data_IF_245819334562
#
_entry.id   IF_245819334562
#
_cell.length_a   1.000
_cell.length_b   1.000
_cell.length_c   1.000
_cell.angle_alpha   90.00
_cell.angle_beta   90.00
_cell.angle_gamma   90.00
#
_symmetry.space_group_name_H-M   'P 1'
#
loop_
_entity.id
_entity.type
_entity.pdbx_description
1 polymer ?
#
# COMPACT_ATOMS: atom_id res chain seq x y z
N UNK A 1 9.60 -2.19 19.03
CA UNK A 1 9.48 -3.44 18.19
C UNK A 1 10.63 -4.34 18.28
N UNK A 2 10.25 -5.88 19.01
CA UNK A 2 11.18 -6.80 18.48
C UNK A 2 10.49 -7.43 17.48
N UNK A 3 11.25 -7.90 16.44
CA UNK A 3 10.62 -8.44 14.77
C UNK A 3 12.06 -8.13 13.97
N UNK A 4 11.53 -8.57 12.62
CA UNK A 4 11.92 -8.18 11.34
C UNK A 4 11.68 -6.98 10.51
N UNK A 5 12.61 -6.36 10.02
CA UNK A 5 11.84 -5.12 9.36
C UNK A 5 12.41 -5.77 7.73
N UNK A 6 10.92 -5.24 7.20
CA UNK A 6 11.40 -5.57 5.60
C UNK A 6 11.09 -4.49 4.79
N UNK A 7 11.38 -3.35 5.63
CA UNK A 7 11.42 -1.84 4.29
C UNK A 7 12.38 -1.70 3.27
N UNK A 8 13.47 -2.88 3.04
CA UNK A 8 13.92 -2.59 2.08
C UNK A 8 13.78 -3.38 1.13
N UNK A 9 12.66 -4.50 2.06
CA UNK A 9 11.68 -5.61 0.34
C UNK A 9 10.90 -4.98 -0.15
N UNK A 10 10.47 -4.25 0.43
CA UNK A 10 9.33 -3.34 -0.25
C UNK A 10 9.55 -2.70 -1.62
N UNK A 11 10.67 -2.34 -1.87
CA UNK A 11 11.71 -1.62 -2.95
C UNK A 11 11.67 -2.81 -4.06
N UNK A 12 9.76 -3.15 -4.51
CA UNK A 12 10.04 -4.15 -5.53
C UNK A 12 10.15 -3.72 -7.02
N UNK A 13 10.63 -4.17 -7.72
CA UNK A 13 11.37 -3.93 -9.47
C UNK A 13 10.81 -5.02 -10.69
N UNK A 14 10.07 -4.55 -11.11
CA UNK A 14 9.59 -3.06 -11.91
C UNK A 14 8.03 -2.91 -11.20
N UNK A 15 7.50 -2.23 -10.27
CA UNK A 15 6.72 -1.73 -10.29
C UNK A 15 5.24 -2.03 -11.15
N UNK A 16 5.97 -1.75 -12.27
CA UNK A 16 4.75 -1.79 -13.42
C UNK A 16 5.27 -2.68 -14.57
N UNK A 17 4.74 -3.61 -14.86
CA UNK A 17 4.87 -4.52 -16.34
C UNK A 17 4.65 -3.69 -17.71
N UNK A 18 5.32 -3.95 -18.87
CA UNK A 18 4.69 -3.67 -19.97
C UNK A 18 3.24 -3.85 -20.40
N UNK A 19 2.71 -5.45 -20.11
CA UNK A 19 1.78 -5.67 -20.48
C UNK A 19 0.60 -5.16 -19.62
N UNK A 20 0.77 -5.15 -18.21
CA UNK A 20 -0.15 -4.07 -17.18
C UNK A 20 0.14 -2.56 -17.74
N UNK A 21 0.70 -2.00 -18.46
CA UNK A 21 1.10 -0.60 -18.91
C UNK A 21 -0.26 -0.36 -19.94
N UNK A 22 0.65 -1.68 -20.84
CA UNK A 22 -0.66 -1.68 -22.16
C UNK A 22 -2.02 -1.89 -21.97
N UNK A 23 -2.34 -2.34 -20.85
CA UNK A 23 -3.89 -3.20 -20.22
C UNK A 23 -4.28 -1.92 -18.70
N UNK A 24 -3.68 -1.03 -18.52
CA UNK A 24 -3.79 -0.04 -17.80
C UNK A 24 -5.24 0.23 -17.72
N UNK A 25 -6.18 0.13 -18.34
CA UNK A 25 -7.83 0.32 -18.29
C UNK A 25 -8.29 -0.64 -18.22
N UNK A 26 -8.03 -2.06 -18.12
CA UNK A 26 -8.53 -3.26 -17.64
C UNK A 26 -7.86 -3.48 -16.42
N UNK A 27 -7.64 -2.44 -15.77
CA UNK A 27 -7.19 -2.43 -14.70
C UNK A 27 -8.37 -2.18 -13.34
N UNK A 28 -8.68 -2.85 -12.71
CA UNK A 28 -9.87 -2.38 -11.74
C UNK A 28 -9.78 -1.34 -11.05
N UNK A 29 -10.13 0.21 -11.53
CA UNK A 29 -9.84 1.26 -11.00
C UNK A 29 -10.09 1.61 -9.97
N UNK A 30 -9.72 3.37 -9.61
CA UNK A 30 -10.60 3.47 -8.21
C UNK A 30 -11.91 3.70 -8.19
N UNK A 31 -12.35 3.88 -8.79
CA UNK A 31 -13.88 4.55 -9.45
C UNK A 31 -14.70 3.13 -9.44
N UNK A 32 -14.02 1.94 -9.54
CA UNK A 32 -14.70 0.70 -9.88
C UNK A 32 -15.23 -0.23 -8.50
N UNK A 33 -16.29 -0.25 -8.54
CA UNK A 33 -16.98 -0.43 -7.55
C UNK A 33 -17.26 -2.34 -7.14
N UNK A 34 -17.47 -2.38 -8.11
CA UNK A 34 -17.37 -4.13 -8.53
C UNK A 34 -16.46 -4.63 -9.43
N UNK A 35 -15.34 -4.67 -9.02
CA UNK A 35 -14.05 -5.14 -9.39
C UNK A 35 -14.52 -6.89 -9.82
N UNK A 36 -15.07 -7.48 -9.17
CA UNK A 36 -15.36 -8.98 -9.55
C UNK A 36 -16.48 -9.19 -11.55
N UNK A 37 -17.56 -7.88 -11.11
CA UNK A 37 -17.91 -7.79 -12.39
C UNK A 37 -17.02 -7.03 -13.71
N UNK A 38 -16.48 -6.80 -13.08
CA UNK A 38 -15.43 -5.67 -14.31
C UNK A 38 -14.50 -6.40 -15.05
N UNK A 39 -13.69 -7.58 -13.74
CA UNK A 39 -12.50 -8.65 -14.30
C UNK A 39 -13.43 -9.76 -15.33
N UNK A 40 -14.99 -10.06 -15.12
CA UNK A 40 -15.71 -10.95 -15.45
C UNK A 40 -16.04 -10.61 -16.57
N UNK A 41 -16.42 -8.85 -17.14
CA UNK A 41 -16.44 -8.50 -18.55
C UNK A 41 -15.52 -8.78 -18.94
N UNK A 42 -14.15 -8.31 -18.57
CA UNK A 42 -12.88 -8.52 -19.27
C UNK A 42 -12.24 -9.83 -19.66
N UNK A 43 -12.85 -11.14 -18.66
CA UNK A 43 -11.99 -11.89 -18.51
C UNK A 43 -10.79 -12.46 -19.92
N UNK A 44 -11.42 -12.42 -20.82
CA UNK A 44 -10.59 -12.49 -22.37
C UNK A 44 -9.41 -12.30 -22.35
N UNK A 45 -9.31 -10.95 -22.11
CA UNK A 45 -7.87 -10.10 -21.91
C UNK A 45 -6.91 -10.11 -21.09
N UNK A 46 -7.27 -10.85 -19.71
CA UNK A 46 -6.77 -10.96 -18.60
C UNK A 46 -5.30 -11.76 -18.56
N UNK A 47 -5.49 -12.51 -19.80
CA UNK A 47 -4.13 -13.87 -19.44
C UNK A 47 -3.15 -13.04 -19.42
N UNK A 48 -2.52 -12.17 -20.12
CA UNK A 48 -0.89 -11.70 -19.83
C UNK A 48 -0.79 -10.69 -19.10
N UNK A 49 -1.99 -10.36 -18.46
CA UNK A 49 -1.59 -9.14 -17.36
C UNK A 49 -1.51 -9.93 -16.39
N UNK A 50 -2.55 -11.18 -16.13
CA UNK A 50 -2.39 -12.02 -15.51
C UNK A 50 -1.28 -12.85 -15.14
N UNK A 51 -0.51 -13.32 -16.19
CA UNK A 51 0.86 -13.79 -16.36
C UNK A 51 1.93 -12.67 -15.44
N UNK A 52 1.70 -11.51 -16.00
CA UNK A 52 3.03 -11.10 -15.31
C UNK A 52 2.97 -10.59 -14.02
N UNK A 53 1.91 -10.70 -13.25
CA UNK A 53 1.58 -10.58 -11.95
C UNK A 53 1.52 -11.59 -11.40
N UNK A 54 1.60 -12.40 -11.70
CA UNK A 54 1.62 -13.76 -10.83
C UNK A 54 3.06 -13.70 -11.02
N UNK A 55 4.27 -13.62 -12.11
CA UNK A 55 5.52 -13.52 -11.56
C UNK A 55 5.96 -12.99 -10.31
N UNK A 56 5.34 -11.98 -9.59
CA UNK A 56 5.63 -11.07 -8.72
C UNK A 56 5.12 -11.41 -7.32
N UNK A 57 4.34 -12.24 -7.56
CA UNK A 57 3.58 -13.01 -6.68
C UNK A 57 4.37 -13.40 -5.41
N UNK A 58 5.46 -14.20 -5.97
CA UNK A 58 6.82 -14.68 -5.06
C UNK A 58 7.47 -13.40 -4.17
N UNK A 59 7.63 -12.84 -4.70
CA UNK A 59 8.45 -11.39 -4.15
C UNK A 59 7.50 -10.97 -3.23
N UNK A 60 5.79 -10.97 -3.14
CA UNK A 60 4.50 -10.26 -1.96
C UNK A 60 4.75 -11.93 -1.12
N UNK A 61 4.57 -12.92 -1.25
CA UNK A 61 4.93 -14.08 -0.17
C UNK A 61 6.18 -13.51 0.37
N UNK A 62 7.10 -13.39 0.12
CA UNK A 62 8.46 -12.96 0.79
C UNK A 62 7.95 -11.96 1.75
N UNK A 63 7.13 -11.00 1.87
CA UNK A 63 7.16 -10.01 2.59
C UNK A 63 6.42 -10.51 3.42
N UNK A 64 5.70 -11.73 3.60
CA UNK A 64 5.07 -12.42 4.55
C UNK A 64 6.53 -12.76 5.87
N UNK A 65 6.94 -12.84 5.79
CA UNK A 65 8.65 -12.95 6.14
C UNK A 65 8.74 -12.21 7.67
N UNK A 66 8.54 -11.05 7.32
CA UNK A 66 8.63 -9.61 7.63
C UNK A 66 7.47 -9.45 9.06
N UNK A 67 7.81 -8.67 9.90
CA UNK A 67 7.01 -8.23 11.08
C UNK A 67 6.17 -6.73 11.25
N UNK A 68 7.17 -5.57 10.20
CA UNK A 68 7.05 -4.68 10.28
C UNK A 68 7.69 -3.70 9.10
N UNK A 69 7.35 -2.42 8.48
CA UNK A 69 8.25 -2.33 7.61
C UNK A 69 8.71 -0.63 7.63
N UNK A 70 9.76 -0.45 8.53
CA UNK A 70 9.64 0.74 8.63
C UNK A 70 11.30 1.62 7.99
N UNK A 71 11.16 3.10 7.85
CA UNK A 71 12.62 2.59 7.65
C UNK A 71 13.58 2.96 8.66
N UNK A 72 14.80 3.23 8.23
CA UNK A 72 15.87 2.80 9.14
C UNK A 72 16.40 4.14 9.51
N UNK A 73 16.36 5.22 8.81
CA UNK A 73 16.50 6.93 9.00
C UNK A 73 15.58 7.10 10.34
N UNK A 74 16.12 7.97 11.20
CA UNK A 74 15.60 8.65 12.12
C UNK A 74 15.17 9.87 11.59
N UNK A 75 15.37 10.32 10.35
CA UNK A 75 15.40 11.38 10.01
C UNK A 75 15.06 11.65 8.58
N UNK A 76 13.54 12.24 8.69
CA UNK A 76 13.06 12.70 7.33
C UNK A 76 13.94 13.25 6.45
N UNK A 77 13.93 12.08 5.24
CA UNK A 77 14.89 12.81 4.15
C UNK A 77 13.70 12.68 3.11
N UNK A 78 13.44 14.29 2.45
CA UNK A 78 12.69 14.57 1.29
C UNK A 78 13.30 13.50 0.36
N UNK A 79 14.64 13.67 0.01
CA UNK A 79 15.33 12.98 -0.68
C UNK A 79 15.49 11.55 -0.77
N UNK A 80 14.45 10.45 0.14
CA UNK A 80 15.10 9.46 0.44
C UNK A 80 13.54 8.83 -0.27
N UNK A 81 14.53 7.73 -1.53
CA UNK A 81 13.85 6.79 -2.09
C UNK A 81 12.37 6.18 -1.22
N UNK A 82 11.17 6.09 -1.93
CA UNK A 82 10.31 5.60 -1.50
C UNK A 82 9.64 4.40 -2.37
N UNK A 83 9.26 3.17 -1.19
CA UNK A 83 8.90 1.90 -2.29
C UNK A 83 8.07 2.48 -3.05
N UNK A 84 8.06 1.54 -4.04
CA UNK A 84 6.78 1.86 -4.61
C UNK A 84 5.66 0.67 -4.21
N UNK A 85 4.58 1.04 -4.02
CA UNK A 85 3.00 0.45 -3.25
C UNK A 85 2.52 0.05 -4.54
N UNK A 86 2.72 -0.19 -5.83
CA UNK A 86 1.64 -0.17 -6.82
C UNK A 86 1.32 -1.74 -7.22
N UNK A 87 2.73 -2.58 -6.73
CA UNK A 87 2.80 -3.79 -6.78
C UNK A 87 1.37 -4.68 -5.44
N UNK A 88 1.65 -4.22 -4.53
CA UNK A 88 0.06 -4.68 -3.37
C UNK A 88 -0.83 -4.10 -4.05
N UNK A 89 -1.30 -2.45 -4.38
CA UNK A 89 -2.12 -2.24 -4.49
C UNK A 89 -3.24 -2.77 -5.86
N UNK A 90 -2.14 -3.20 -6.95
CA UNK A 90 -2.68 -4.28 -8.10
C UNK A 90 -3.10 -5.38 -8.25
N UNK A 91 -2.65 -5.88 -7.16
CA UNK A 91 -2.35 -7.31 -6.77
C UNK A 91 -3.60 -8.14 -6.65
N UNK A 92 -4.61 -6.90 -6.19
CA UNK A 92 -5.99 -6.86 -6.68
C UNK A 92 -6.83 -7.94 -7.56
N UNK A 93 -6.18 -7.05 -8.66
CA UNK A 93 -7.05 -7.81 -10.32
C UNK A 93 -6.45 -9.02 -10.59
N UNK A 94 -4.94 -9.59 -10.14
CA UNK A 94 -4.47 -10.99 -10.46
C UNK A 94 -6.07 -11.88 -9.15
N UNK A 95 -5.87 -11.46 -7.91
CA UNK A 95 -7.09 -12.12 -7.25
C UNK A 95 -8.58 -12.17 -7.99
N UNK A 96 -9.27 -10.98 -8.13
CA UNK A 96 -10.47 -11.17 -8.58
C UNK A 96 -10.26 -11.60 -9.92
N UNK A 97 -9.48 -11.94 -11.23
CA UNK A 97 -9.17 -13.46 -12.46
C UNK A 97 -8.86 -14.75 -11.83
N UNK A 98 -8.23 -14.96 -11.30
CA UNK A 98 -8.23 -16.23 -10.48
C UNK A 98 -9.32 -16.69 -9.52
N UNK A 99 -10.26 -15.83 -8.97
CA UNK A 99 -11.08 -16.36 -8.49
C UNK A 99 -12.85 -16.11 -10.04
N UNK A 100 -12.90 -15.01 -10.71
CA UNK A 100 -13.43 -15.45 -12.02
C UNK A 100 -13.22 -16.60 -13.13
N UNK A 101 -11.83 -17.01 -12.69
CA UNK A 101 -11.40 -18.46 -13.71
C UNK A 101 -11.69 -19.79 -12.64
N UNK A 102 -11.98 -19.80 -11.72
CA UNK A 102 -12.25 -20.54 -10.43
C UNK A 102 -11.50 -21.13 -9.54
N UNK A 103 -9.98 -20.24 -9.31
CA UNK A 103 -9.10 -20.45 -8.89
C UNK A 103 -9.24 -19.81 -7.19
N UNK A 104 -10.79 -20.08 -6.31
CA UNK A 104 -11.29 -19.93 -5.46
C UNK A 104 -10.29 -19.90 -4.52
N UNK A 105 -9.74 -20.65 -4.39
CA UNK A 105 -8.05 -20.99 -2.70
C UNK A 105 -7.67 -19.74 -3.10
N UNK A 106 -6.70 -19.72 -4.11
CA UNK A 106 -5.53 -19.24 -4.25
C UNK A 106 -5.72 -17.67 -4.69
N UNK A 107 -7.38 -17.27 -4.87
CA UNK A 107 -7.67 -15.75 -5.10
C UNK A 107 -7.93 -15.42 -3.73
N UNK A 108 -8.83 -16.04 -2.76
CA UNK A 108 -8.93 -15.72 -0.79
C UNK A 108 -7.57 -15.26 -0.73
N UNK A 109 -6.41 -16.56 -0.66
CA UNK A 109 -4.85 -16.64 -0.13
C UNK A 109 -4.80 -15.17 -0.79
N UNK A 110 -4.42 -15.22 -1.23
CA UNK A 110 -3.66 -13.80 -2.24
C UNK A 110 -4.39 -12.36 -1.35
N UNK A 111 -5.94 -12.26 -1.29
CA UNK A 111 -5.91 -11.26 -0.52
C UNK A 111 -5.76 -11.09 0.95
N UNK A 112 -5.80 -12.58 1.45
CA UNK A 112 -5.90 -12.69 3.25
C UNK A 112 -4.36 -12.02 3.15
N UNK A 113 -3.21 -12.38 2.30
CA UNK A 113 -2.03 -12.38 2.08
C UNK A 113 -1.94 -10.42 2.00
N UNK A 114 -2.39 -9.94 1.48
CA UNK A 114 -2.54 -8.28 1.17
C UNK A 114 -3.09 -7.67 1.87
N UNK A 115 -3.98 -8.17 2.61
CA UNK A 115 -4.91 -7.61 4.30
C UNK A 115 -3.77 -7.83 5.07
N UNK A 116 -3.04 -8.80 5.68
CA UNK A 116 -2.04 -8.92 6.23
C UNK A 116 -1.06 -7.89 5.82
N UNK A 117 -0.12 -7.87 5.07
CA UNK A 117 0.65 -6.96 5.14
C UNK A 117 0.29 -5.08 5.33
N UNK A 118 -0.81 -5.18 4.36
CA UNK A 118 -1.62 -3.64 4.79
C UNK A 118 -1.82 -3.30 6.30
N UNK A 119 -2.07 -4.42 7.21
CA UNK A 119 -1.80 -4.43 8.35
C UNK A 119 -0.78 -3.81 9.18
N UNK A 120 0.26 -4.80 8.58
CA UNK A 120 1.79 -4.36 9.52
C UNK A 120 2.32 -3.14 8.62
N UNK A 121 2.05 -3.02 7.45
CA UNK A 121 2.48 -1.28 7.00
C UNK A 121 1.70 -0.03 7.61
N UNK A 122 0.46 -0.55 8.39
CA UNK A 122 -0.41 0.35 8.83
C UNK A 122 0.53 0.33 10.75
N UNK A 123 1.06 -0.38 10.69
CA UNK A 123 1.39 -0.71 12.55
C UNK A 123 2.62 -0.46 12.43
N UNK A 124 3.55 -0.48 11.15
CA UNK A 124 4.87 -0.42 10.96
C UNK A 124 5.22 1.53 11.34
N UNK A 125 3.58 2.62 11.37
CA UNK A 125 3.99 3.37 10.96
C UNK A 125 5.42 3.91 10.91
N UNK A 126 5.46 4.10 9.35
CA UNK A 126 6.92 4.23 8.87
C UNK A 126 6.50 5.13 8.81
N UNK A 127 5.54 5.90 7.77
CA UNK A 127 4.64 7.36 7.25
C UNK A 127 3.54 7.54 7.14
N UNK A 128 3.07 8.22 6.86
CA UNK A 128 1.87 8.85 6.65
C UNK A 128 1.00 8.54 5.36
N UNK A 129 1.80 8.72 4.60
CA UNK A 129 1.56 8.19 3.10
C UNK A 129 1.92 6.63 2.89
N UNK A 130 2.53 5.82 3.43
CA UNK A 130 2.65 4.45 3.83
C UNK A 130 1.26 3.98 4.21
N UNK A 131 0.72 4.96 5.48
CA UNK A 131 -0.28 4.68 5.99
C UNK A 131 -1.35 4.17 4.95
N UNK A 132 -1.63 5.85 4.71
CA UNK A 132 -2.75 5.68 3.72
C UNK A 132 -2.68 5.20 2.93
N UNK A 133 -1.73 4.69 1.95
CA UNK A 133 -1.95 3.81 0.87
C UNK A 133 -2.22 2.28 1.56
N UNK A 134 -1.76 1.90 2.66
CA UNK A 134 -2.17 0.81 3.08
C UNK A 134 -3.38 0.61 3.26
N UNK A 135 -3.91 1.40 3.84
CA UNK A 135 -5.82 1.75 4.29
C UNK A 135 -6.50 1.24 2.84
N UNK A 136 -6.05 2.14 2.04
CA UNK A 136 -6.87 2.27 0.74
C UNK A 136 -6.74 0.37 0.08
N UNK A 137 -5.38 0.20 0.49
CA UNK A 137 -5.22 -1.65 0.25
C UNK A 137 -6.38 -1.85 0.98
N UNK A 138 -6.27 -2.12 2.10
CA UNK A 138 -7.32 -3.07 3.50
C UNK A 138 -8.97 -2.58 2.63
N UNK A 139 -9.26 -1.52 2.64
CA UNK A 139 -10.22 -0.99 2.58
C UNK A 139 -11.18 -1.57 0.65
N UNK A 140 -9.89 -1.76 -0.16
CA UNK A 140 -10.15 -2.16 -1.60
C UNK A 140 -10.78 -3.89 -1.08
N UNK A 141 -9.02 -4.43 -0.86
CA UNK A 141 -9.31 -5.79 -0.82
C UNK A 141 -10.07 -6.60 0.07
N UNK A 142 -11.00 -5.60 1.60
CA UNK A 142 -11.94 -6.23 2.32
C UNK A 142 -12.97 -6.39 1.22
N UNK A 143 -13.15 -5.36 0.93
CA UNK A 143 -14.44 -5.07 -0.66
C UNK A 143 -14.38 -6.61 -1.30
N UNK A 144 -13.61 -6.48 -2.17
CA UNK A 144 -13.04 -7.51 -3.34
C UNK A 144 -13.68 -8.74 -2.25
N UNK A 145 -12.76 -9.34 -1.07
CA UNK A 145 -13.13 -10.44 -0.35
C UNK A 145 -14.88 -10.77 0.15
N UNK A 146 -15.14 -9.45 0.24
CA UNK A 146 -16.43 -9.92 0.07
C UNK A 146 -17.20 -10.09 -0.76
N UNK A 147 -17.14 -9.83 -2.12
CA UNK A 147 -17.90 -9.83 -2.87
C UNK A 147 -17.70 -11.27 -3.49
N UNK A 148 -16.86 -11.71 -3.46
CA UNK A 148 -16.04 -13.32 -3.56
C UNK A 148 -16.73 -13.92 -2.46
N UNK A 149 -17.05 -13.61 -1.13
CA UNK A 149 -17.62 -14.50 0.38
C UNK A 149 -18.88 -14.33 -0.62
N UNK A 150 -19.79 -13.76 -1.24
CA UNK A 150 -21.41 -13.45 -1.23
C UNK A 150 -21.85 -13.93 -2.37
N UNK A 151 -21.04 -14.83 -3.18
CA UNK A 151 -20.66 -15.77 -4.20
C UNK A 151 -20.39 -17.18 -4.03
N UNK A 152 -19.89 -17.57 -2.60
CA UNK A 152 -19.68 -18.49 -2.24
C UNK A 152 -21.02 -19.40 -1.02
N UNK A 153 -20.79 -20.54 -1.10
CA UNK A 153 -21.51 -21.18 0.36
C UNK A 153 -20.83 -20.73 1.59
N UNK A 154 -22.00 -20.43 2.63
CA UNK A 154 -21.67 -20.02 3.60
C UNK A 154 -20.91 -20.94 4.40
N UNK A 155 -20.84 -22.11 3.99
CA UNK A 155 -19.40 -22.90 4.58
C UNK A 155 -18.54 -23.04 3.69
N UNK A 156 -18.22 -22.42 3.15
CA UNK A 156 -16.92 -22.77 2.11
C UNK A 156 -15.88 -21.83 3.27
N UNK A 157 -14.91 -22.80 3.18
CA UNK A 157 -13.35 -22.31 4.01
C UNK A 157 -12.85 -21.66 3.86
N UNK A 158 -12.31 -21.21 4.83
CA UNK A 158 -11.32 -19.89 5.02
C UNK A 158 -10.29 -20.29 4.54
N UNK A 159 -8.93 -19.81 3.70
CA UNK A 159 -7.54 -20.26 3.51
C UNK A 159 -7.24 -19.63 5.03
N UNK A 160 -6.05 -20.81 5.67
CA UNK A 160 -5.75 -20.33 7.24
C UNK A 160 -4.93 -19.32 7.59
N UNK A 161 -4.45 -18.12 6.32
CA UNK A 161 -3.70 -17.10 6.49
C UNK A 161 -4.48 -16.14 6.80
N UNK A 162 -6.04 -16.05 6.55
CA UNK A 162 -6.94 -15.04 6.71
C UNK A 162 -7.27 -14.83 8.38
N UNK A 163 -7.13 -16.30 9.31
CA UNK A 163 -6.99 -16.24 10.62
C UNK A 163 -6.14 -15.20 11.14
N UNK A 164 -5.10 -14.94 10.60
CA UNK A 164 -4.21 -13.61 11.20
C UNK A 164 -4.96 -12.44 11.33
N UNK A 165 -6.18 -12.20 10.27
CA UNK A 165 -7.13 -11.09 10.10
C UNK A 165 -8.04 -10.90 11.51
N UNK A 166 -8.46 -11.96 12.07
CA UNK A 166 -9.63 -12.32 12.99
C UNK A 166 -9.50 -11.07 14.61
N UNK A 167 -8.34 -10.50 14.54
CA UNK A 167 -8.28 -9.59 15.68
C UNK A 167 -7.54 -8.38 15.53
N UNK A 168 -8.25 -7.23 15.98
CA UNK A 168 -7.73 -6.23 15.63
C UNK A 168 -7.12 -5.59 17.13
N UNK A 169 -5.89 -5.31 17.37
CA UNK A 169 -5.84 -4.85 18.41
C UNK A 169 -6.19 -3.34 18.72
N UNK A 170 -6.74 -2.69 19.66
CA UNK A 170 -7.02 -1.19 19.56
C UNK A 170 -5.51 -0.37 19.48
N UNK A 171 -4.57 -0.64 19.75
CA UNK A 171 -3.30 -0.29 19.86
C UNK A 171 -2.91 -0.21 17.72
N UNK A 172 -3.66 -0.85 17.23
CA UNK A 172 -3.39 -0.86 16.14
C UNK A 172 -3.73 0.38 15.19
N UNK A 173 -5.02 0.80 15.81
CA UNK A 173 -6.18 1.71 15.55
C UNK A 173 -5.42 3.31 15.54
N UNK A 174 -4.34 3.44 16.59
CA UNK A 174 -3.25 4.45 17.04
C UNK A 174 -2.78 5.95 16.39
N UNK A 175 -3.47 6.74 15.60
CA UNK A 175 -2.99 7.23 14.64
C UNK A 175 -2.02 8.73 15.19
N UNK A 176 -2.07 8.60 16.92
CA UNK A 176 -1.17 9.46 17.01
C UNK A 176 0.20 9.28 16.99
N UNK A 177 0.59 8.28 16.99
CA UNK A 177 2.16 8.27 17.39
C UNK A 177 2.70 8.50 15.54
N UNK A 178 1.73 8.27 14.76
CA UNK A 178 2.08 8.26 13.06
C UNK A 178 2.22 9.47 12.86
N UNK A 179 1.18 10.49 13.65
CA UNK A 179 0.90 11.51 13.09
C UNK A 179 2.21 12.71 13.94
N UNK A 180 2.57 12.29 15.08
CA UNK A 180 4.00 12.42 16.03
C UNK A 180 5.10 12.20 15.25
N UNK A 181 4.93 11.41 14.22
CA UNK A 181 6.31 11.13 13.34
C UNK A 181 6.11 12.31 12.57
N UNK A 182 4.91 12.35 12.11
CA UNK A 182 4.70 13.40 10.52
C UNK A 182 5.60 14.59 11.10
N UNK A 183 4.93 15.17 11.70
CA UNK A 183 5.25 16.86 12.51
C UNK A 183 6.75 16.89 13.27
N UNK A 184 7.38 15.62 13.66
CA UNK A 184 8.94 15.90 14.08
C UNK A 184 9.47 15.60 12.55
N UNK A 185 9.37 15.36 11.65
CA UNK A 185 9.52 15.32 10.13
C UNK A 185 9.37 16.12 9.72
N UNK A 186 8.08 17.00 9.70
CA UNK A 186 8.02 18.50 9.44
C UNK A 186 9.08 19.10 10.20
N UNK A 187 9.16 19.23 11.38
CA UNK A 187 9.96 20.48 12.17
C UNK A 187 11.36 20.63 11.34
N UNK A 188 11.63 19.09 11.38
CA UNK A 188 13.38 18.79 10.87
C UNK A 188 13.53 19.25 9.19
N UNK A 189 12.17 19.38 8.78
CA UNK A 189 12.33 19.74 7.16
C UNK A 189 12.27 21.38 6.57
N UNK A 190 11.45 22.10 7.90
CA UNK A 190 11.13 23.75 7.78
C UNK A 190 12.77 24.20 8.45
N UNK A 191 14.12 23.98 8.26
CA UNK A 191 15.40 24.53 8.00
C UNK A 191 15.36 25.34 7.16
N UNK A 192 16.06 26.59 7.71
CA UNK A 192 16.27 27.78 6.80
C UNK A 192 17.27 27.64 4.99
N UNK A 193 17.39 26.41 4.92
CA UNK A 193 18.35 26.03 4.41
C UNK A 193 17.20 25.45 2.67
N UNK A 194 16.65 24.63 3.71
CA UNK A 194 15.58 23.86 3.04
C UNK A 194 14.01 25.18 2.81
N UNK A 195 13.97 26.29 3.13
CA UNK A 195 12.68 27.11 3.26
C UNK A 195 13.59 27.82 1.96
N UNK A 196 14.55 28.29 1.80
CA UNK A 196 15.31 28.57 0.46
C UNK A 196 15.53 27.89 -0.56
N UNK A 197 15.48 27.03 -0.72
CA UNK A 197 15.56 25.92 -1.76
C UNK A 197 13.99 25.45 -2.29
N UNK A 198 13.12 25.45 -0.94
CA UNK A 198 11.71 25.42 -1.82
C UNK A 198 11.40 26.48 -2.28
N UNK A 199 11.57 27.56 -1.68
CA UNK A 199 11.17 28.85 -2.37
C UNK A 199 12.35 29.10 -3.62
N UNK A 200 13.15 28.78 -4.27
CA UNK A 200 13.95 29.05 -5.44
C UNK A 200 13.00 27.79 -6.24
N UNK A 201 13.12 26.77 -5.96
CA UNK A 201 12.10 25.75 -6.79
C UNK A 201 10.49 26.42 -7.45
N UNK A 202 9.72 27.39 -6.33
CA UNK A 202 8.36 27.37 -6.78
C UNK A 202 8.41 28.88 -7.09
N UNK A 203 9.50 29.33 -6.95
CA UNK A 203 9.57 30.86 -7.61
C UNK A 203 8.42 32.13 -6.48
N UNK A 204 8.76 31.01 -5.63
CA UNK A 204 8.25 32.02 -4.39
C UNK A 204 9.33 32.98 -4.10
N UNK A 205 8.51 34.18 -3.23
CA UNK A 205 9.50 35.35 -2.31
C UNK A 205 10.21 34.69 -1.24
N UNK A 206 11.28 34.34 -1.21
CA UNK A 206 12.18 33.25 -0.26
C UNK A 206 11.48 34.86 1.35
N UNK A 207 11.64 35.83 1.28
CA UNK A 207 11.05 36.22 2.61
C UNK A 207 9.81 36.18 2.93
N UNK A 208 8.87 35.93 2.56
CA UNK A 208 7.49 34.79 2.52
C UNK A 208 7.43 33.96 3.63
N UNK A 209 8.29 32.86 2.81
CA UNK A 209 8.20 31.68 3.48
C UNK A 209 8.77 32.12 4.96
N UNK A 210 10.11 32.69 4.83
CA UNK A 210 10.90 32.97 6.17
C UNK A 210 10.26 33.30 6.98
N UNK A 211 8.96 34.40 7.00
CA UNK A 211 8.46 34.92 7.73
C UNK A 211 7.51 33.84 8.37
N UNK A 212 7.07 33.17 7.79
CA UNK A 212 6.13 32.01 7.97
C UNK A 212 6.13 31.41 8.76
N UNK A 213 7.68 30.88 8.84
CA UNK A 213 8.59 30.28 9.40
C UNK A 213 8.70 30.64 10.85
N UNK A 214 9.27 31.61 10.87
CA UNK A 214 9.80 32.22 12.46
C UNK A 214 8.21 32.39 13.02
N UNK A 215 7.34 32.61 11.97
CA UNK A 215 5.64 32.88 12.99
C UNK A 215 5.62 31.29 13.59
N UNK A 216 5.60 30.68 12.89
CA UNK A 216 5.53 29.35 13.55
C UNK A 216 6.13 28.54 14.79
N UNK A 217 7.00 29.28 15.09
CA UNK A 217 8.39 29.03 16.23
C UNK A 217 9.07 28.00 16.23
N UNK A 218 8.47 27.43 14.21
CA UNK A 218 9.89 26.11 14.03
C UNK A 218 11.33 27.04 14.00
N UNK A 219 12.01 27.64 14.80
CA UNK A 219 13.27 27.98 14.48
C UNK A 219 14.57 27.36 15.90
#
# INVERSE_FOLDING_TARGET
>A
MHGKNGYQALFLRPSMSKAERAGSELLCSREETDCLAFVRAHQAEYPAIAADMRQREAALDNLLQYDYFRPRHEQYDFNAEMPSFQILLRARNLHAYRFVSGEIEAAQRGLCRDLVLGRRLIHSRGSLLGSVIAARLIERDVTLLAQMRAELPPEAPWPALCDELQTLPPQELALCPLMYGEWLGFQQSMTADNVKAMAATDGADEALYLQDVQASGAG
#
